data_IF_921014104911
#
_entry.id   IF_921014104911
#
_cell.length_a   1.000
_cell.length_b   1.000
_cell.length_c   1.000
_cell.angle_alpha   90.00
_cell.angle_beta   90.00
_cell.angle_gamma   90.00
#
_symmetry.space_group_name_H-M   'P 1'
#
loop_
_entity.id
_entity.type
_entity.pdbx_description
1 polymer ?
#
# COMPACT_ATOMS: atom_id res chain seq x y z
N UNK A 1 11.09 -15.71 6.79
CA UNK A 1 11.68 -15.82 5.83
C UNK A 1 12.86 -17.22 5.87
N UNK A 2 12.89 -18.20 4.89
CA UNK A 2 13.64 -19.24 5.13
C UNK A 2 14.49 -19.57 3.89
N UNK A 3 15.80 -19.47 4.06
CA UNK A 3 16.72 -19.73 3.20
C UNK A 3 16.43 -21.35 2.34
N UNK A 4 16.72 -20.99 1.26
CA UNK A 4 16.56 -22.62 0.41
C UNK A 4 17.81 -22.65 0.05
N UNK A 5 18.97 -21.60 -0.51
CA UNK A 5 19.74 -22.45 -1.55
C UNK A 5 20.62 -21.28 -1.58
N UNK A 6 21.75 -20.99 -1.44
CA UNK A 6 23.02 -19.75 -1.71
C UNK A 6 24.34 -20.18 -2.19
N UNK A 7 24.57 -19.42 -3.56
CA UNK A 7 25.51 -19.36 -4.30
C UNK A 7 26.37 -18.63 -4.02
N UNK A 8 27.57 -18.34 -3.99
CA UNK A 8 28.62 -17.09 -4.39
C UNK A 8 29.65 -17.55 -5.16
N UNK A 9 30.82 -16.58 -6.21
CA UNK A 9 31.16 -16.94 -6.63
C UNK A 9 31.98 -15.50 -6.78
N UNK A 10 33.47 -15.65 -6.94
CA UNK A 10 34.15 -14.18 -6.90
C UNK A 10 35.43 -15.06 -7.77
N UNK A 11 35.33 -14.17 -8.71
CA UNK A 11 36.73 -14.07 -10.36
C UNK A 11 37.26 -13.01 -9.96
N UNK A 12 38.34 -13.15 -11.11
CA UNK A 12 39.57 -11.73 -10.74
C UNK A 12 38.56 -10.40 -11.50
N UNK A 13 37.60 -10.71 -11.96
CA UNK A 13 36.96 -9.32 -12.62
C UNK A 13 35.23 -9.00 -12.25
N UNK A 14 34.98 -10.15 -11.70
CA UNK A 14 33.09 -10.03 -10.91
C UNK A 14 33.52 -10.39 -9.98
N UNK A 15 32.70 -10.74 -9.00
CA UNK A 15 31.55 -11.52 -8.01
C UNK A 15 30.44 -11.46 -7.78
N UNK A 16 29.74 -12.38 -7.67
CA UNK A 16 28.15 -12.30 -7.63
C UNK A 16 27.97 -13.32 -6.17
N UNK A 17 26.62 -12.99 -6.04
CA UNK A 17 25.70 -13.57 -4.89
C UNK A 17 24.48 -13.87 -5.28
N UNK A 18 24.01 -14.85 -5.23
CA UNK A 18 22.58 -15.86 -5.34
C UNK A 18 22.20 -16.05 -4.05
N UNK A 19 21.04 -15.89 -3.64
CA UNK A 19 20.49 -15.97 -2.40
C UNK A 19 18.56 -16.69 -2.99
N UNK A 20 18.41 -17.73 -2.40
CA UNK A 20 16.61 -18.38 -2.69
C UNK A 20 16.16 -18.20 -1.53
N UNK A 21 14.96 -17.72 -1.27
CA UNK A 21 14.22 -18.01 -0.01
C UNK A 21 12.37 -18.68 -0.19
N UNK A 22 12.49 -18.63 0.99
CA UNK A 22 10.42 -18.82 0.99
C UNK A 22 9.93 -17.53 1.67
N UNK A 23 9.00 -17.00 1.28
CA UNK A 23 8.94 -15.72 2.00
C UNK A 23 7.61 -15.34 1.55
N UNK A 24 6.31 -15.11 2.46
CA UNK A 24 5.05 -14.58 2.05
C UNK A 24 4.68 -15.98 1.00
N UNK A 25 4.95 -17.05 1.60
CA UNK A 25 4.35 -18.32 0.71
C UNK A 25 4.86 -18.46 -1.37
N UNK A 26 5.72 -17.26 -1.20
CA UNK A 26 6.34 -17.12 -2.64
C UNK A 26 7.58 -18.11 -2.70
N UNK A 27 8.44 -18.17 -3.54
CA UNK A 27 9.79 -18.33 -3.96
C UNK A 27 10.40 -17.21 -4.53
N UNK A 28 11.23 -16.65 -3.66
CA UNK A 28 11.88 -15.89 -4.71
C UNK A 28 13.68 -15.48 -4.43
N UNK A 29 13.96 -14.78 -5.45
CA UNK A 29 15.46 -15.55 -5.96
C UNK A 29 15.87 -13.53 -5.98
N UNK A 30 17.34 -13.19 -4.98
CA UNK A 30 17.69 -11.87 -5.50
C UNK A 30 19.08 -12.86 -5.91
N UNK A 31 19.41 -11.74 -6.90
CA UNK A 31 20.87 -12.13 -8.06
C UNK A 31 21.35 -10.29 -7.75
N UNK A 32 22.81 -11.06 -7.30
CA UNK A 32 23.94 -9.66 -7.47
C UNK A 32 25.30 -9.94 -8.28
N UNK A 33 25.84 -8.93 -8.87
CA UNK A 33 26.62 -9.12 -9.51
C UNK A 33 27.55 -7.55 -9.71
N UNK A 34 28.64 -7.54 -8.86
CA UNK A 34 29.61 -7.03 -9.14
C UNK A 34 30.43 -6.59 -9.96
N UNK A 35 30.58 -6.17 -11.48
CA UNK A 35 31.68 -5.79 -12.19
C UNK A 35 33.02 -4.63 -12.14
N UNK A 36 34.17 -4.94 -12.68
CA UNK A 36 34.81 -3.81 -12.59
C UNK A 36 34.00 -2.52 -13.46
N UNK A 37 33.06 -2.88 -14.34
CA UNK A 37 32.36 -1.51 -14.72
C UNK A 37 30.91 -1.95 -14.11
N UNK A 38 29.94 -0.22 -13.85
CA UNK A 38 29.04 0.07 -13.06
C UNK A 38 27.85 -0.94 -14.35
N UNK A 39 27.93 -0.74 -15.89
CA UNK A 39 27.13 -1.39 -16.94
C UNK A 39 27.22 -2.45 -16.89
N UNK A 40 27.92 -3.44 -16.22
CA UNK A 40 28.17 -4.51 -16.18
C UNK A 40 27.28 -5.14 -14.75
N UNK A 41 27.07 -4.63 -14.14
CA UNK A 41 26.72 -4.79 -12.11
C UNK A 41 24.99 -4.68 -12.30
N UNK A 42 24.93 -5.37 -11.67
CA UNK A 42 23.12 -5.34 -11.20
C UNK A 42 22.89 -6.26 -10.28
N UNK A 43 21.52 -5.48 -9.69
CA UNK A 43 21.07 -6.21 -8.15
C UNK A 43 19.86 -6.46 -8.29
N UNK A 44 19.10 -7.66 -8.66
CA UNK A 44 17.62 -7.41 -8.88
C UNK A 44 17.04 -8.80 -7.78
N UNK A 45 16.06 -8.60 -7.60
CA UNK A 45 15.11 -9.91 -7.05
C UNK A 45 13.81 -10.52 -7.78
N UNK A 46 13.91 -11.59 -8.16
CA UNK A 46 13.09 -12.10 -8.67
C UNK A 46 11.81 -12.83 -8.48
N UNK A 47 10.65 -13.22 -8.49
CA UNK A 47 9.76 -14.30 -7.56
C UNK A 47 9.47 -15.47 -8.88
N UNK A 48 9.26 -16.71 -8.06
CA UNK A 48 8.93 -17.76 -9.04
C UNK A 48 7.43 -17.34 -9.35
N UNK A 49 6.83 -17.26 -10.60
CA UNK A 49 5.29 -17.57 -11.10
C UNK A 49 4.76 -19.09 -10.99
N UNK A 50 3.52 -19.05 -11.37
CA UNK A 50 2.74 -20.06 -11.81
C UNK A 50 2.78 -20.48 -12.52
N UNK A 51 3.82 -20.38 -13.51
CA UNK A 51 4.23 -21.33 -14.71
C UNK A 51 5.64 -21.83 -14.28
N UNK A 52 6.27 -21.53 -13.14
CA UNK A 52 7.65 -22.00 -13.02
C UNK A 52 8.48 -21.27 -13.44
N UNK A 53 8.08 -20.25 -14.18
CA UNK A 53 9.80 -19.05 -14.31
C UNK A 53 10.20 -17.88 -13.60
N UNK A 54 11.07 -17.78 -13.52
CA UNK A 54 11.49 -16.37 -12.70
C UNK A 54 11.13 -15.08 -13.33
N UNK A 55 10.34 -14.38 -12.52
CA UNK A 55 10.29 -12.63 -13.14
C UNK A 55 10.24 -12.05 -12.49
N UNK A 56 11.14 -10.73 -12.78
CA UNK A 56 11.30 -9.53 -11.89
C UNK A 56 10.33 -8.84 -11.08
N UNK A 57 11.03 -8.83 -9.67
CA UNK A 57 9.98 -8.40 -8.99
C UNK A 57 10.21 -6.73 -8.63
N UNK A 58 11.16 -6.48 -8.36
CA UNK A 58 12.50 -5.31 -8.21
C UNK A 58 13.92 -5.25 -8.84
N UNK A 59 14.26 -4.42 -8.51
CA UNK A 59 15.69 -3.62 -9.17
C UNK A 59 16.16 -3.01 -7.97
N UNK A 60 17.60 -2.79 -7.83
CA UNK A 60 18.22 -1.96 -7.03
C UNK A 60 19.23 -0.96 -8.64
N UNK A 61 19.17 0.30 -8.69
CA UNK A 61 20.24 1.18 -9.07
C UNK A 61 21.45 0.73 -9.37
N UNK A 62 22.21 0.34 -9.91
CA UNK A 62 23.88 0.63 -10.03
C UNK A 62 24.57 1.17 -8.79
N UNK A 63 24.10 2.61 -9.33
CA UNK A 63 24.90 3.89 -8.94
C UNK A 63 24.55 3.52 -6.96
N UNK A 64 23.66 3.03 -6.70
CA UNK A 64 23.46 3.11 -5.06
C UNK A 64 23.87 2.39 -4.34
N UNK A 65 24.74 1.40 -4.90
CA UNK A 65 25.30 0.69 -3.67
C UNK A 65 26.67 0.30 -4.91
N UNK A 66 27.19 0.33 -5.81
CA UNK A 66 28.41 -0.19 -6.45
C UNK A 66 29.83 0.31 -5.95
N UNK A 67 29.84 1.74 -5.02
CA UNK A 67 30.64 2.43 -4.71
C UNK A 67 30.72 2.09 -3.39
N UNK A 68 29.94 1.40 -2.68
CA UNK A 68 29.85 0.88 -1.56
C UNK A 68 30.72 -0.01 -1.40
N UNK A 69 30.87 -1.09 -2.62
CA UNK A 69 31.10 -2.38 -2.78
C UNK A 69 32.16 -2.76 -3.09
N UNK A 70 33.29 -3.35 -2.62
CA UNK A 70 34.73 -3.48 -2.79
C UNK A 70 34.84 -3.74 -4.66
N UNK A 71 36.42 -3.07 -4.91
CA UNK A 71 36.50 -3.57 -6.54
C UNK A 71 36.90 -5.30 -6.58
N UNK A 72 36.51 -5.69 -7.82
CA UNK A 72 36.50 -7.36 -7.71
C UNK A 72 37.96 -7.66 -7.69
N UNK A 73 38.01 -8.95 -7.34
CA UNK A 73 39.26 -9.73 -6.48
C UNK A 73 39.03 -10.90 -6.62
N UNK A 74 40.02 -11.99 -6.87
CA UNK A 74 39.59 -12.91 -6.64
C UNK A 74 39.53 -13.60 -4.97
N UNK A 75 39.83 -13.15 -4.24
CA UNK A 75 39.56 -13.44 -2.96
C UNK A 75 39.06 -12.87 -1.93
N UNK A 76 37.71 -12.04 -2.74
CA UNK A 76 36.32 -11.62 -2.17
C UNK A 76 35.83 -12.68 -1.87
N UNK A 77 35.31 -12.71 -0.36
CA UNK A 77 34.44 -13.26 0.05
C UNK A 77 32.68 -12.78 -0.18
N UNK A 78 32.41 -13.31 -2.03
CA UNK A 78 31.24 -12.52 -2.16
C UNK A 78 29.74 -12.61 -1.56
N UNK A 79 29.44 -13.77 -0.61
CA UNK A 79 28.61 -13.94 0.37
C UNK A 79 28.29 -12.42 1.22
N UNK A 80 30.08 -12.68 2.24
CA UNK A 80 29.65 -12.29 3.24
C UNK A 80 29.78 -10.39 2.78
N UNK A 81 30.20 -9.95 1.53
CA UNK A 81 30.07 -8.90 0.89
C UNK A 81 28.78 -8.24 0.13
N UNK A 82 28.22 -9.00 -0.39
CA UNK A 82 26.73 -8.74 -0.78
C UNK A 82 25.32 -9.49 -0.13
N UNK A 83 25.73 -9.54 1.21
CA UNK A 83 24.29 -9.85 1.93
C UNK A 83 23.81 -9.09 2.55
N UNK A 84 24.77 -8.08 3.08
CA UNK A 84 23.82 -6.80 3.30
C UNK A 84 22.70 -6.07 2.50
N UNK A 85 23.27 -5.97 1.41
CA UNK A 85 22.38 -5.97 0.04
C UNK A 85 21.31 -6.86 -0.09
N UNK A 86 21.88 -8.03 -0.55
CA UNK A 86 20.79 -8.97 -0.69
C UNK A 86 19.34 -9.15 0.47
N UNK A 87 19.85 -8.95 1.70
CA UNK A 87 18.92 -8.78 2.76
C UNK A 87 17.78 -7.60 2.28
N UNK A 88 18.75 -6.46 2.74
CA UNK A 88 17.91 -4.87 2.02
C UNK A 88 16.85 -5.44 1.12
N UNK A 89 17.05 -6.16 -0.52
CA UNK A 89 16.68 -6.49 -1.24
C UNK A 89 15.17 -7.29 -0.75
N UNK A 90 15.50 -8.42 -0.27
CA UNK A 90 14.42 -9.58 0.23
C UNK A 90 13.56 -9.10 1.42
N UNK A 91 14.22 -8.11 1.98
CA UNK A 91 13.02 -7.54 3.19
C UNK A 91 11.84 -6.47 1.72
N UNK A 92 12.56 -5.74 1.16
CA UNK A 92 11.85 -5.29 -0.16
C UNK A 92 10.66 -6.02 -0.31
N UNK A 93 11.24 -6.94 -1.25
CA UNK A 93 10.59 -8.14 -2.19
C UNK A 93 9.30 -8.67 -0.83
N UNK A 94 9.94 -8.97 0.25
CA UNK A 94 8.79 -9.34 1.17
C UNK A 94 7.40 -8.22 1.42
N UNK A 95 7.93 -7.48 1.52
CA UNK A 95 6.86 -5.91 1.94
C UNK A 95 5.86 -6.01 0.75
N UNK A 96 6.65 -5.79 -0.51
CA UNK A 96 5.65 -6.11 -1.67
C UNK A 96 4.99 -6.86 -2.03
N UNK A 97 5.39 -8.31 -1.77
CA UNK A 97 4.80 -9.79 -1.72
C UNK A 97 3.40 -9.85 0.05
N UNK A 98 4.09 -9.14 0.80
CA UNK A 98 3.40 -9.30 1.75
C UNK A 98 1.73 -9.47 1.18
N UNK A 99 0.49 -10.16 1.73
CA UNK A 99 -0.86 -10.04 1.85
C UNK A 99 -0.97 -8.47 2.16
N UNK A 100 -2.32 -8.19 1.54
CA UNK A 100 -2.87 -6.68 2.12
C UNK A 100 -3.04 -7.28 3.87
N UNK A 101 -2.08 -5.99 4.69
CA UNK A 101 -2.72 -6.21 5.55
C UNK A 101 -4.08 -5.97 5.28
N UNK A 102 -4.97 -7.25 6.13
CA UNK A 102 -6.35 -7.83 6.25
C UNK A 102 -6.92 -6.09 6.73
N UNK A 103 -7.51 -5.39 5.50
CA UNK A 103 -8.07 -4.39 5.79
C UNK A 103 -9.85 -4.92 6.17
N UNK A 104 -9.97 -4.45 7.00
CA UNK A 104 -12.07 -4.41 7.48
C UNK A 104 -12.33 -4.76 5.96
N UNK A 105 -12.81 -5.67 5.65
CA UNK A 105 -13.38 -6.36 4.33
C UNK A 105 -14.72 -4.72 4.48
N UNK A 106 -13.93 -3.83 3.37
CA UNK A 106 -15.01 -3.18 2.84
C UNK A 106 -15.82 -3.70 1.65
N UNK A 107 -17.04 -3.33 2.00
CA UNK A 107 -18.28 -4.08 1.46
C UNK A 107 -17.98 -3.67 -0.12
N UNK A 108 -18.30 -4.77 -0.71
CA UNK A 108 -18.56 -4.67 -2.65
C UNK A 108 -18.93 -3.47 -2.89
N UNK A 109 -20.41 -2.85 -2.53
CA UNK A 109 -20.32 -1.99 -2.71
C UNK A 109 -20.02 -0.58 -2.37
N UNK A 110 -19.50 -0.16 -1.47
CA UNK A 110 -18.79 0.74 -1.28
C UNK A 110 -17.02 0.95 -1.92
N UNK A 111 -16.83 -0.16 -2.72
CA UNK A 111 -16.22 -0.07 -3.50
C UNK A 111 -16.69 0.35 -5.24
N UNK A 112 -17.52 -0.17 -5.82
CA UNK A 112 -18.17 -0.43 -6.49
C UNK A 112 -18.69 1.77 -6.80
N UNK A 113 -18.86 2.24 -5.79
CA UNK A 113 -18.97 3.77 -5.50
C UNK A 113 -17.85 4.11 -5.42
N UNK A 114 -16.69 3.94 -5.32
CA UNK A 114 -15.16 4.74 -5.19
C UNK A 114 -14.78 4.78 -6.46
N UNK A 115 -15.09 3.28 -7.28
CA UNK A 115 -15.07 3.36 -8.69
C UNK A 115 -15.72 4.46 -9.33
N UNK A 116 -17.01 4.56 -9.07
CA UNK A 116 -18.03 5.39 -9.26
C UNK A 116 -17.51 6.81 -9.52
N UNK A 117 -17.30 7.04 -8.22
CA UNK A 117 -16.66 8.53 -7.97
C UNK A 117 -15.52 9.15 -8.52
N UNK A 118 -14.35 7.86 -8.76
CA UNK A 118 -13.04 7.87 -9.33
C UNK A 118 -13.41 8.07 -10.77
N UNK A 119 -14.40 7.56 -11.67
CA UNK A 119 -15.36 7.99 -13.04
C UNK A 119 -15.40 9.04 -13.53
N UNK A 120 -16.29 9.79 -12.44
CA UNK A 120 -16.34 10.90 -12.63
C UNK A 120 -16.33 11.75 -12.17
N UNK A 121 -15.06 11.88 -11.60
CA UNK A 121 -14.31 13.02 -11.43
C UNK A 121 -13.12 13.00 -12.15
N UNK A 122 -12.17 11.65 -12.39
CA UNK A 122 -10.91 11.81 -13.42
C UNK A 122 -11.40 10.64 -14.63
N UNK A 123 -12.22 10.45 -14.73
CA UNK A 123 -12.78 9.72 -16.61
C UNK A 123 -12.63 8.16 -15.57
N UNK A 124 -13.32 7.38 -16.45
CA UNK A 124 -13.39 5.86 -16.79
C UNK A 124 -12.21 5.00 -16.57
N UNK A 125 -10.79 5.71 -16.54
CA UNK A 125 -9.09 4.71 -16.26
C UNK A 125 -9.00 5.59 -15.43
N UNK A 126 -9.47 6.56 -14.73
CA UNK A 126 -8.97 7.75 -13.58
C UNK A 126 -8.37 7.01 -12.81
N UNK A 127 -6.79 7.17 -12.34
CA UNK A 127 -5.97 6.60 -11.43
C UNK A 127 -5.99 8.05 -10.33
N UNK A 128 -5.96 8.35 -8.82
CA UNK A 128 -5.57 9.54 -7.85
C UNK A 128 -4.80 8.64 -6.73
N UNK A 129 -3.84 9.38 -6.35
CA UNK A 129 -2.84 8.88 -5.46
C UNK A 129 -3.65 8.86 -3.74
N UNK A 130 -4.02 9.88 -3.42
CA UNK A 130 -4.28 10.63 -2.12
C UNK A 130 -3.41 10.57 -1.36
N UNK A 131 -2.25 11.59 -0.60
CA UNK A 131 -0.94 11.32 0.04
C UNK A 131 -1.49 11.39 1.70
N UNK A 132 -0.66 11.01 2.67
CA UNK A 132 -0.91 11.37 4.11
C UNK A 132 -1.28 12.40 4.39
N UNK A 133 -0.77 13.31 4.57
CA UNK A 133 -0.99 14.77 4.11
C UNK A 133 -2.67 15.37 4.01
N UNK A 134 -2.95 14.60 3.12
CA UNK A 134 -4.21 14.67 2.73
C UNK A 134 -5.07 13.88 3.15
N UNK A 135 -4.81 12.89 3.75
CA UNK A 135 -6.14 11.79 4.85
C UNK A 135 -5.58 12.73 6.22
N UNK A 136 -4.32 13.03 6.53
CA UNK A 136 -4.79 13.93 7.85
C UNK A 136 -5.45 15.06 7.60
N UNK A 137 -5.24 16.26 6.54
CA UNK A 137 -6.22 17.30 6.27
C UNK A 137 -7.50 16.93 6.66
N UNK A 138 -7.93 15.81 5.62
CA UNK A 138 -9.34 15.37 5.48
C UNK A 138 -9.98 14.89 6.77
N UNK A 139 -9.03 14.37 7.81
CA UNK A 139 -9.05 13.68 8.94
C UNK A 139 -9.97 14.51 9.97
N UNK A 140 -9.28 15.96 10.02
CA UNK A 140 -8.52 16.66 10.63
C UNK A 140 -9.81 17.95 10.54
N UNK A 141 -10.36 18.01 9.28
CA UNK A 141 -11.54 18.36 8.58
C UNK A 141 -12.73 18.50 8.57
N UNK A 142 -13.80 19.08 8.97
CA UNK A 142 -15.12 18.29 8.51
C UNK A 142 -15.73 17.28 9.59
N UNK A 143 -16.88 16.58 9.54
CA UNK A 143 -17.28 15.36 10.48
C UNK A 143 -16.66 14.59 9.76
N UNK A 144 -16.53 12.90 10.78
CA UNK A 144 -15.98 12.13 10.09
C UNK A 144 -16.81 11.22 9.40
N UNK A 145 -16.03 10.61 7.82
CA UNK A 145 -16.47 10.03 7.23
C UNK A 145 -17.56 8.92 7.19
N UNK A 146 -18.66 9.16 7.09
CA UNK A 146 -20.06 8.17 7.24
C UNK A 146 -20.36 7.30 5.74
N UNK A 147 -20.84 6.31 5.60
CA UNK A 147 -20.72 5.49 4.43
C UNK A 147 -22.62 4.81 5.09
N UNK A 148 -23.32 5.29 3.86
CA UNK A 148 -24.49 4.54 4.52
C UNK A 148 -24.72 3.64 2.87
N UNK A 149 -25.25 2.28 2.90
CA UNK A 149 -26.06 2.02 1.94
C UNK A 149 -26.93 1.61 1.69
N UNK A 150 -28.26 1.87 0.62
CA UNK A 150 -29.47 2.06 0.41
C UNK A 150 -30.04 0.29 0.16
N UNK A 151 -31.19 0.19 -0.05
CA UNK A 151 -31.57 -1.18 -0.20
C UNK A 151 -32.20 -1.42 -1.59
N UNK A 152 -31.96 -0.09 -2.50
CA UNK A 152 -32.05 0.02 -4.09
C UNK A 152 -30.23 0.09 -4.43
N UNK A 153 -29.50 -0.38 -3.69
CA UNK A 153 -27.90 -0.41 -3.99
C UNK A 153 -27.11 0.81 -4.23
N UNK A 154 -27.66 2.49 -4.04
CA UNK A 154 -27.13 3.06 -3.59
C UNK A 154 -26.11 3.57 -2.35
N UNK A 155 -25.30 4.42 -2.66
CA UNK A 155 -24.16 4.53 -1.45
C UNK A 155 -24.40 6.30 -1.01
N UNK A 156 -24.39 6.51 0.20
CA UNK A 156 -24.16 7.87 0.07
C UNK A 156 -22.80 7.84 1.50
N UNK A 157 -21.71 8.78 0.54
CA UNK A 157 -20.89 9.31 1.29
C UNK A 157 -20.69 10.53 1.84
N UNK A 158 -20.73 10.70 3.21
CA UNK A 158 -20.67 12.12 4.18
C UNK A 158 -20.18 12.73 5.04
N UNK A 159 -19.80 13.80 5.02
CA UNK A 159 -19.09 14.50 6.02
C UNK A 159 -19.86 15.72 7.12
N UNK A 160 -21.34 15.53 6.22
CA UNK A 160 -21.57 17.09 6.79
C UNK A 160 -22.44 16.66 8.13
N UNK A 161 -22.40 15.42 8.49
CA UNK A 161 -23.20 15.08 9.79
C UNK A 161 -22.38 14.85 11.16
N UNK A 162 -22.57 15.34 12.35
CA UNK A 162 -21.69 15.63 13.92
C UNK A 162 -22.05 13.65 14.06
N UNK A 163 -21.88 13.44 15.43
CA UNK A 163 -21.74 12.29 15.56
C UNK A 163 -23.46 11.78 16.34
N UNK A 164 -23.93 13.19 16.97
CA UNK A 164 -25.37 13.19 17.43
C UNK A 164 -26.46 13.55 16.58
N UNK A 165 -26.22 14.04 15.01
CA UNK A 165 -27.10 14.26 14.32
C UNK A 165 -28.04 13.31 14.15
N UNK A 166 -29.20 14.22 13.93
CA UNK A 166 -30.95 13.21 14.25
C UNK A 166 -31.25 12.58 12.71
N UNK A 167 -30.66 13.08 11.77
CA UNK A 167 -30.63 13.01 10.34
C UNK A 167 -29.77 12.19 9.84
N UNK A 168 -29.04 11.36 10.69
CA UNK A 168 -27.96 9.90 10.39
C UNK A 168 -28.47 9.07 10.11
N UNK A 169 -29.47 8.37 10.90
CA UNK A 169 -30.17 7.28 10.91
C UNK A 169 -31.26 7.31 9.76
N UNK A 170 -31.55 8.16 9.07
CA UNK A 170 -32.45 8.63 7.80
C UNK A 170 -32.43 8.02 6.51
N UNK A 171 -31.46 7.05 6.47
CA UNK A 171 -31.26 6.08 5.10
C UNK A 171 -30.92 6.97 4.36
N UNK A 172 -30.35 8.44 4.39
CA UNK A 172 -30.08 9.00 3.37
C UNK A 172 -31.07 9.93 2.04
N UNK A 173 -32.05 9.38 2.71
CA UNK A 173 -33.38 10.49 2.13
C UNK A 173 -33.76 11.52 2.09
N UNK A 174 -33.13 11.89 2.89
CA UNK A 174 -33.44 13.67 3.02
C UNK A 174 -31.44 14.48 3.01
N UNK A 175 -31.56 15.09 2.08
CA UNK A 175 -30.35 15.84 2.31
C UNK A 175 -30.35 17.00 3.36
N UNK A 176 -29.17 16.79 4.36
CA UNK A 176 -29.34 17.79 5.11
C UNK A 176 -29.28 18.99 4.37
N UNK A 177 -29.88 20.06 4.60
CA UNK A 177 -29.67 21.43 4.36
C UNK A 177 -28.91 22.46 5.22
N UNK A 178 -27.63 22.04 5.55
CA UNK A 178 -26.41 22.73 6.67
C UNK A 178 -27.61 23.13 8.10
N UNK A 179 -29.00 23.14 8.12
CA UNK A 179 -29.51 23.30 9.23
C UNK A 179 -29.81 22.27 10.17
N UNK A 180 -28.29 21.49 10.87
CA UNK A 180 -28.85 20.66 11.87
C UNK A 180 -28.19 22.06 13.15
N UNK A 181 -28.39 23.13 13.10
CA UNK A 181 -28.54 24.48 14.18
C UNK A 181 -30.06 23.68 15.01
N UNK A 182 -30.99 22.88 15.37
CA UNK A 182 -31.83 22.97 16.40
C UNK A 182 -31.50 23.68 17.98
N UNK A 183 -32.15 24.86 17.63
CA UNK A 183 -32.76 25.82 19.03
C UNK A 183 -33.46 24.62 20.01
N UNK A 184 -32.91 24.41 21.18
CA UNK A 184 -33.35 23.52 22.27
C UNK A 184 -34.71 24.20 22.34
N UNK A 185 -35.89 23.48 22.08
CA UNK A 185 -37.22 23.99 23.01
C UNK A 185 -37.07 24.49 24.18
N UNK A 186 -37.23 25.79 24.90
CA UNK A 186 -37.64 25.74 25.97
C UNK A 186 -38.75 25.67 26.03
N UNK A 187 -38.97 24.26 26.71
CA UNK A 187 -40.13 24.30 27.50
C UNK A 187 -41.49 24.77 27.31
N UNK A 188 -42.33 24.65 26.57
CA UNK A 188 -43.78 25.29 26.23
C UNK A 188 -44.19 24.68 28.05
N UNK A 189 -43.94 25.20 29.19
CA UNK A 189 -44.60 24.99 30.37
C UNK A 189 -46.15 25.71 30.54
N UNK A 190 -47.03 25.45 30.03
CA UNK A 190 -48.38 25.52 30.15
C UNK A 190 -48.96 24.03 30.26
N UNK A 191 -49.69 23.75 30.92
CA UNK A 191 -51.25 24.23 30.70
C UNK A 191 -52.07 24.34 31.83
N UNK A 192 -52.96 24.92 32.06
CA UNK A 192 -54.52 25.05 32.47
C UNK A 192 -55.06 24.88 34.04
N UNK A 193 -55.32 25.80 34.31
CA UNK A 193 -56.27 25.16 35.96
C UNK A 193 -56.65 26.53 36.21
N UNK A 194 -58.00 26.97 36.16
CA UNK A 194 -59.11 27.41 36.56
C UNK A 194 -59.58 29.14 37.37
#
# INVERSE_FOLDING_TARGET
MITRDETAEAIGNRYRYTRIIDTAGHVVRVRIERHFYDSYSFAHVEVINDVKSWTLLLDEPTRDWWDASPPPRKDIDAAAVLAPLADRLLRRAAAILAPPTTTTAVSPRVLDAVAALLSTVYGFDGERRVDPDEITWATAHGGGLRVFEHADGAVTFTKAHRDDCPFVTSTGTRACDDECYYVVPTRLDGPLGS
#
